data_IF_490568806781
#
_entry.id   IF_490568806781
#
_cell.length_a   1.000
_cell.length_b   1.000
_cell.length_c   1.000
_cell.angle_alpha   90.00
_cell.angle_beta   90.00
_cell.angle_gamma   90.00
#
_symmetry.space_group_name_H-M   'P 1'
#
loop_
_entity.id
_entity.type
_entity.pdbx_description
1 polymer ?
#
# COMPACT_ATOMS: atom_id res chain seq x y z
N UNK A 1 3.33 32.50 -18.71
CA UNK A 1 2.19 32.21 -17.18
C UNK A 1 2.49 30.65 -17.18
N UNK A 2 2.76 29.74 -17.81
CA UNK A 2 3.30 28.08 -17.52
C UNK A 2 4.04 28.12 -16.75
N UNK A 3 5.60 28.60 -16.78
CA UNK A 3 6.98 28.41 -16.43
C UNK A 3 6.97 28.67 -15.00
N UNK A 4 6.15 29.16 -14.00
CA UNK A 4 6.24 29.93 -12.76
C UNK A 4 5.11 28.55 -12.19
N UNK A 5 4.16 28.34 -12.77
CA UNK A 5 3.42 27.31 -12.71
C UNK A 5 3.88 26.23 -11.96
N UNK A 6 5.17 25.79 -12.75
CA UNK A 6 5.64 24.19 -13.39
C UNK A 6 6.73 24.75 -12.26
N UNK A 7 7.39 25.59 -11.67
CA UNK A 7 8.49 26.22 -10.96
C UNK A 7 7.67 26.16 -8.94
N UNK A 8 6.84 26.19 -8.90
CA UNK A 8 6.11 26.18 -7.65
C UNK A 8 5.56 24.89 -7.33
N UNK A 9 5.23 24.22 -8.41
CA UNK A 9 5.13 22.85 -8.58
C UNK A 9 6.16 21.99 -8.16
N UNK A 10 7.40 21.81 -8.50
CA UNK A 10 8.91 21.35 -8.35
C UNK A 10 9.01 21.64 -6.81
N UNK A 11 9.32 22.94 -6.27
CA UNK A 11 9.31 22.85 -5.08
C UNK A 11 8.79 22.32 -4.14
N UNK A 12 7.31 22.49 -4.47
CA UNK A 12 6.42 21.95 -3.01
C UNK A 12 6.67 20.27 -2.72
N UNK A 13 6.99 19.55 -3.81
CA UNK A 13 7.54 18.55 -4.41
C UNK A 13 8.74 18.01 -3.24
N UNK A 14 9.68 18.63 -2.96
CA UNK A 14 10.92 18.67 -2.71
C UNK A 14 10.82 19.03 -1.52
N UNK A 15 9.57 19.97 -1.24
CA UNK A 15 9.65 19.92 0.44
C UNK A 15 8.64 19.32 0.90
N UNK A 16 8.07 18.58 0.03
CA UNK A 16 6.92 17.10 1.16
C UNK A 16 7.76 16.16 1.01
N UNK A 17 8.40 15.64 0.27
CA UNK A 17 9.86 14.74 -0.21
C UNK A 17 11.07 14.78 0.32
N UNK A 18 10.90 14.74 1.85
CA UNK A 18 12.08 15.52 2.69
C UNK A 18 13.39 14.49 2.22
N UNK A 19 13.23 13.38 1.37
CA UNK A 19 14.60 12.92 0.26
C UNK A 19 14.32 12.43 -0.73
N UNK A 20 15.25 11.92 -1.50
CA UNK A 20 15.62 11.73 -2.92
C UNK A 20 14.86 9.79 -2.56
N UNK A 21 14.80 9.33 -1.65
CA UNK A 21 14.34 7.64 -1.40
C UNK A 21 12.71 7.91 -1.25
N UNK A 22 12.19 9.07 -1.04
CA UNK A 22 11.05 9.21 -0.56
C UNK A 22 10.01 9.76 -1.70
N UNK A 23 10.87 10.23 -2.50
CA UNK A 23 10.21 10.30 -3.93
C UNK A 23 10.42 9.64 -4.81
N UNK A 24 11.59 8.82 -5.15
CA UNK A 24 11.55 7.20 -5.92
C UNK A 24 10.84 6.68 -5.60
N UNK A 25 10.55 6.11 -3.92
CA UNK A 25 9.14 5.13 -3.74
C UNK A 25 8.18 5.49 -4.09
N UNK A 26 7.92 6.78 -4.07
CA UNK A 26 6.66 7.14 -4.42
C UNK A 26 6.11 6.97 -6.21
N UNK A 27 6.78 7.15 -7.19
CA UNK A 27 7.07 7.24 -8.13
C UNK A 27 7.18 6.00 -8.46
N UNK A 28 7.86 4.62 -7.92
CA UNK A 28 7.79 3.76 -7.92
C UNK A 28 6.52 2.78 -7.96
N UNK A 29 5.95 2.97 -6.52
CA UNK A 29 4.47 2.85 -6.02
C UNK A 29 3.01 3.59 -7.25
N UNK A 30 3.46 4.88 -7.91
CA UNK A 30 2.33 5.23 -8.50
C UNK A 30 2.25 4.83 -10.23
N UNK A 31 3.55 4.61 -10.18
CA UNK A 31 3.75 3.74 -11.78
C UNK A 31 3.02 2.61 -11.74
N UNK A 32 3.47 1.82 -10.66
CA UNK A 32 2.78 0.22 -10.43
C UNK A 32 1.42 -0.10 -10.80
N UNK A 33 0.84 1.53 -10.18
CA UNK A 33 -0.49 2.08 -10.10
C UNK A 33 -1.17 1.95 -11.45
N UNK A 34 -0.52 2.75 -12.17
CA UNK A 34 -1.21 3.02 -13.45
C UNK A 34 -0.77 1.80 -14.44
N UNK A 35 0.39 1.30 -14.23
CA UNK A 35 0.36 0.01 -15.20
C UNK A 35 -0.76 -1.16 -14.75
N UNK A 36 -0.99 -1.07 -13.68
CA UNK A 36 -2.34 -2.23 -12.81
C UNK A 36 -3.33 -1.54 -13.75
N UNK A 37 -3.70 -0.19 -13.63
CA UNK A 37 -4.90 0.32 -14.20
C UNK A 37 -5.04 -0.01 -15.46
N UNK A 38 -4.12 0.49 -16.54
CA UNK A 38 -4.07 0.38 -17.91
C UNK A 38 -4.96 -1.60 -18.10
N UNK A 39 -4.16 -2.49 -17.34
CA UNK A 39 -3.84 -3.89 -17.48
C UNK A 39 -5.71 -3.88 -17.54
N UNK A 40 -6.58 -3.53 -16.02
CA UNK A 40 -7.55 -3.49 -15.59
C UNK A 40 -8.83 -2.73 -16.72
N UNK A 41 -8.47 -2.14 -17.10
CA UNK A 41 -9.24 -0.85 -18.10
C UNK A 41 -9.34 -1.62 -19.52
N UNK A 42 -8.35 -2.69 -20.28
CA UNK A 42 -8.09 -3.63 -20.98
C UNK A 42 -9.06 -5.17 -20.67
N UNK A 43 -8.59 -5.50 -19.50
CA UNK A 43 -9.16 -6.70 -19.21
C UNK A 43 -10.77 -6.39 -18.93
N UNK A 44 -11.21 -5.34 -18.55
CA UNK A 44 -12.64 -5.37 -17.93
C UNK A 44 -13.30 -5.86 -19.45
N UNK A 45 -13.63 -4.90 -20.53
CA UNK A 45 -14.47 -5.47 -21.54
C UNK A 45 -14.23 -6.87 -22.06
N UNK A 46 -13.19 -7.48 -22.17
CA UNK A 46 -12.74 -8.99 -22.69
C UNK A 46 -13.64 -9.82 -21.55
N UNK A 47 -13.26 -9.71 -20.34
CA UNK A 47 -14.40 -10.67 -19.30
C UNK A 47 -15.93 -10.38 -19.25
N UNK A 48 -16.42 -8.93 -20.05
CA UNK A 48 -17.78 -8.71 -19.51
C UNK A 48 -18.55 -9.09 -21.76
N UNK A 49 -17.20 -8.88 -22.51
CA UNK A 49 -18.23 -9.62 -23.84
C UNK A 49 -18.67 -10.91 -23.78
N UNK A 50 -19.75 -11.37 -24.23
CA UNK A 50 -20.26 -12.29 -24.85
C UNK A 50 -19.82 -13.59 -25.46
N UNK A 51 -19.57 -12.41 -26.61
CA UNK A 51 -18.64 -13.47 -27.42
C UNK A 51 -17.15 -14.03 -27.08
N UNK A 52 -16.58 -13.31 -26.25
CA UNK A 52 -15.27 -14.02 -25.88
C UNK A 52 -15.33 -14.49 -24.50
N UNK A 53 -14.71 -14.07 -23.56
CA UNK A 53 -14.87 -15.01 -21.84
C UNK A 53 -15.86 -15.14 -21.39
N UNK A 54 -16.50 -14.23 -21.87
CA UNK A 54 -18.31 -14.08 -21.49
C UNK A 54 -18.60 -14.55 -19.75
N UNK A 55 -17.57 -13.81 -18.68
CA UNK A 55 -17.87 -14.08 -17.61
C UNK A 55 -19.22 -13.53 -16.74
N UNK A 56 -19.47 -12.15 -17.66
CA UNK A 56 -20.96 -11.51 -17.34
C UNK A 56 -20.40 -11.06 -15.62
N UNK A 57 -21.67 -11.42 -14.82
CA UNK A 57 -21.67 -11.56 -13.42
C UNK A 57 -20.43 -12.08 -12.66
N UNK A 58 -19.74 -12.36 -13.27
CA UNK A 58 -18.41 -13.33 -12.61
C UNK A 58 -17.35 -12.99 -13.01
N UNK A 59 -17.21 -11.63 -13.94
CA UNK A 59 -15.79 -11.13 -14.10
C UNK A 59 -15.59 -10.48 -12.61
N UNK A 60 -15.71 -10.14 -11.72
CA UNK A 60 -15.39 -9.92 -10.44
C UNK A 60 -14.54 -10.87 -9.63
N UNK A 61 -14.77 -11.79 -9.61
CA UNK A 61 -14.24 -13.26 -9.24
C UNK A 61 -12.64 -13.14 -9.55
N UNK A 62 -12.06 -13.01 -10.50
CA UNK A 62 -10.06 -12.79 -10.81
C UNK A 62 -9.50 -11.67 -9.93
N UNK A 63 -10.63 -10.71 -10.06
CA UNK A 63 -10.41 -9.71 -8.87
C UNK A 63 -10.40 -9.97 -7.98
N UNK A 64 -11.29 -10.42 -7.18
CA UNK A 64 -11.52 -10.71 -5.53
C UNK A 64 -10.61 -11.59 -5.41
N UNK A 65 -10.32 -12.79 -6.43
CA UNK A 65 -9.13 -13.85 -5.79
C UNK A 65 -7.58 -13.22 -5.42
N UNK A 66 -7.57 -12.28 -6.32
CA UNK A 66 -5.74 -11.46 -6.31
C UNK A 66 -6.43 -10.41 -5.33
N UNK A 67 -7.30 -9.89 -4.62
CA UNK A 67 -7.85 -9.02 -3.34
C UNK A 67 -7.43 -9.72 -2.20
N UNK A 68 -8.11 -11.47 -2.24
CA UNK A 68 -7.73 -11.97 -0.80
C UNK A 68 -6.44 -12.60 -0.78
N UNK A 69 -5.60 -12.84 -1.69
CA UNK A 69 -4.33 -13.33 -1.72
C UNK A 69 -3.61 -11.80 -1.38
N UNK A 70 -3.37 -10.97 -1.85
CA UNK A 70 -3.25 -10.01 -0.91
C UNK A 70 -3.68 -9.50 0.43
N UNK A 71 -4.36 -9.52 0.61
CA UNK A 71 -5.48 -9.57 1.90
C UNK A 71 -4.37 -10.45 3.19
N UNK A 72 -4.17 -11.93 2.63
CA UNK A 72 -3.91 -12.74 3.34
C UNK A 72 -2.16 -12.49 3.64
N UNK A 73 -1.67 -11.67 2.52
CA UNK A 73 -0.05 -11.31 2.45
C UNK A 73 -0.05 -10.08 3.70
N UNK A 74 -0.90 -9.52 3.31
CA UNK A 74 -1.26 -8.17 4.50
C UNK A 74 -0.75 -8.92 5.62
N UNK A 75 -1.95 -10.00 5.82
CA UNK A 75 -2.40 -10.01 7.47
C UNK A 75 -1.02 -10.86 8.04
N UNK A 76 0.01 -11.35 7.59
CA UNK A 76 1.04 -11.97 7.84
C UNK A 76 2.21 -11.40 8.14
N UNK A 77 1.93 -10.12 7.01
CA UNK A 77 3.30 -9.31 7.30
C UNK A 77 2.59 -7.92 8.03
N UNK A 78 1.98 -7.42 8.26
CA UNK A 78 1.71 -6.41 8.75
C UNK A 78 1.15 -6.05 10.16
N UNK A 79 1.96 -5.73 10.93
CA UNK A 79 1.82 -5.48 12.30
C UNK A 79 1.11 -4.68 12.95
N UNK A 80 0.20 -4.96 13.97
CA UNK A 80 -0.84 -3.77 14.57
C UNK A 80 0.07 -2.99 14.90
N UNK A 81 -0.08 -1.94 14.78
CA UNK A 81 0.64 -0.62 15.37
C UNK A 81 -0.27 0.84 15.74
N UNK A 82 -1.73 0.23 16.23
CA UNK A 82 -2.96 1.12 16.81
C UNK A 82 -2.67 1.03 18.24
N UNK A 83 -2.61 2.73 18.60
CA UNK A 83 -2.67 2.68 20.05
C UNK A 83 -1.75 2.97 20.79
N UNK A 84 -0.25 2.56 19.93
CA UNK A 84 1.33 2.01 20.44
C UNK A 84 1.70 3.80 20.68
N UNK A 85 1.92 3.94 21.59
CA UNK A 85 3.55 4.67 22.01
C UNK A 85 4.68 4.76 21.07
N UNK A 86 5.26 5.95 20.94
CA UNK A 86 6.22 5.99 19.60
C UNK A 86 7.66 5.51 20.73
N UNK A 87 8.01 5.55 21.69
CA UNK A 87 9.09 4.40 22.80
C UNK A 87 8.78 3.09 22.71
N UNK A 88 7.43 2.36 22.30
CA UNK A 88 7.04 1.10 22.55
C UNK A 88 7.09 0.66 21.50
N UNK A 89 6.63 1.78 20.36
CA UNK A 89 7.05 0.83 19.12
C UNK A 89 8.50 0.77 18.83
N UNK A 90 9.54 1.62 18.77
CA UNK A 90 10.68 1.92 18.50
C UNK A 90 11.35 0.57 19.52
N UNK A 91 11.13 0.39 21.09
CA UNK A 91 11.51 -0.75 21.55
C UNK A 91 11.05 -2.26 21.00
N UNK A 92 9.67 -2.26 20.37
CA UNK A 92 9.56 -3.46 19.83
C UNK A 92 10.15 -4.11 18.23
N UNK A 93 10.75 -2.89 17.52
CA UNK A 93 11.41 -3.02 16.46
C UNK A 93 12.74 -3.38 16.66
N UNK A 94 13.64 -2.74 18.04
CA UNK A 94 14.55 -2.81 18.26
C UNK A 94 14.44 -4.78 18.56
N UNK A 95 14.11 -5.38 19.47
CA UNK A 95 13.55 -6.31 19.68
C UNK A 95 13.42 -7.39 18.31
N UNK A 96 12.82 -7.07 17.59
CA UNK A 96 12.73 -7.68 15.89
C UNK A 96 11.42 -8.59 15.86
N UNK A 97 10.35 -8.01 17.04
CA UNK A 97 9.59 -9.18 17.57
C UNK A 97 8.66 -9.23 16.08
N UNK A 98 8.00 -10.76 15.82
CA UNK A 98 7.51 -10.91 14.54
C UNK A 98 6.10 -10.18 14.57
N UNK A 99 5.55 -9.23 12.97
CA UNK A 99 4.35 -8.90 13.31
C UNK A 99 3.21 -9.34 13.86
N UNK A 100 2.91 -10.68 14.07
CA UNK A 100 1.56 -11.24 14.87
C UNK A 100 1.80 -11.32 16.15
N UNK A 101 3.34 -11.22 17.11
CA UNK A 101 3.82 -10.88 18.38
C UNK A 101 3.75 -9.13 19.19
N UNK A 102 3.84 -8.78 17.82
CA UNK A 102 3.59 -7.24 17.95
C UNK A 102 2.72 -6.62 19.05
N UNK A 103 1.14 -7.06 18.87
CA UNK A 103 0.43 -6.88 20.22
C UNK A 103 0.03 -7.44 21.46
N UNK A 104 0.71 -8.42 21.10
CA UNK A 104 1.12 -8.93 22.80
C UNK A 104 2.41 -8.54 23.68
N UNK A 105 3.52 -7.95 22.88
CA UNK A 105 4.87 -7.65 23.51
C UNK A 105 4.69 -5.76 23.79
N UNK A 106 3.42 -5.53 22.80
CA UNK A 106 3.24 -4.05 23.33
C UNK A 106 2.41 -3.86 24.83
N UNK A 107 1.71 -5.00 24.99
CA UNK A 107 0.52 -4.97 25.52
C UNK A 107 1.70 -4.79 27.19
N UNK A 108 2.55 -6.07 27.01
CA UNK A 108 3.97 -6.23 27.83
C UNK A 108 4.26 -4.97 28.78
N UNK A 109 5.02 -4.15 27.50
CA UNK A 109 5.54 -3.02 27.71
C UNK A 109 5.19 -2.16 28.27
N UNK A 110 3.46 -1.75 27.95
CA UNK A 110 2.81 -0.73 28.56
C UNK A 110 2.31 -1.11 29.87
N UNK A 111 2.47 -2.49 30.68
CA UNK A 111 1.63 -2.47 31.61
C UNK A 111 2.45 -2.42 32.87
N UNK A 112 4.35 -2.59 32.38
CA UNK A 112 5.25 -2.65 33.32
C UNK A 112 5.79 -1.05 33.74
N UNK A 113 5.00 -0.33 32.85
CA UNK A 113 5.10 1.47 33.31
C UNK A 113 3.54 1.83 33.94
#
# INVERSE_FOLDING_TARGET
MASHTALVALIFIDFFAPSVEVLTAGTFLMNTYYVLNIVKTVVAPYLLNPQEANLQGKAAFPAAGLTLMLAVWAWLGLPELKGLTGETLDSLFERKVPARRFLKAAKELQHVR
#
